data_IF_115704542907
#
_entry.id   IF_115704542907
#
_cell.length_a   1.000
_cell.length_b   1.000
_cell.length_c   1.000
_cell.angle_alpha   90.00
_cell.angle_beta   90.00
_cell.angle_gamma   90.00
#
_symmetry.space_group_name_H-M   'P 1'
#
loop_
_entity.id
_entity.type
_entity.pdbx_description
1 polymer ?
#
# COMPACT_ATOMS: atom_id res chain seq x y z
N UNK A 1 -3.20 -18.81 10.13
CA UNK A 1 -2.09 -18.00 11.18
C UNK A 1 -3.05 -16.39 11.11
N UNK A 2 -2.56 -15.74 11.77
CA UNK A 2 -2.96 -14.08 11.28
C UNK A 2 -2.30 -13.16 10.47
N UNK A 3 -2.99 -13.30 9.42
CA UNK A 3 -2.86 -12.34 7.94
C UNK A 3 -2.91 -10.78 8.74
N UNK A 4 -1.81 -10.62 9.76
CA UNK A 4 -1.79 -8.89 9.40
C UNK A 4 -0.94 -8.55 8.87
N UNK A 5 -1.82 -7.69 7.85
CA UNK A 5 -1.62 -6.99 6.83
C UNK A 5 -0.62 -6.33 7.84
N UNK A 6 0.78 -6.11 6.84
CA UNK A 6 1.56 -4.84 7.05
C UNK A 6 1.04 -3.58 6.76
N UNK A 7 1.34 -2.56 7.76
CA UNK A 7 0.51 -0.96 7.28
C UNK A 7 1.46 0.06 6.79
N UNK A 8 2.69 -0.77 6.78
CA UNK A 8 3.92 0.10 6.04
C UNK A 8 4.48 0.59 6.88
N UNK A 9 4.37 0.81 8.56
CA UNK A 9 5.42 0.87 10.08
C UNK A 9 6.69 -0.01 10.09
N UNK A 10 7.75 0.67 10.31
CA UNK A 10 8.94 -0.24 10.65
C UNK A 10 9.07 -1.28 9.09
N UNK A 11 9.48 -2.17 9.61
CA UNK A 11 9.94 -3.11 8.42
C UNK A 11 8.57 -4.77 8.17
N UNK A 12 8.83 -4.95 7.13
CA UNK A 12 7.55 -5.73 6.86
C UNK A 12 8.45 -7.00 7.73
N UNK A 13 7.20 -7.96 8.28
CA UNK A 13 7.31 -9.39 8.98
C UNK A 13 7.40 -10.33 7.85
N UNK A 14 8.51 -11.15 8.13
CA UNK A 14 8.65 -12.43 7.16
C UNK A 14 7.37 -13.10 6.50
N UNK A 15 6.70 -13.45 5.40
CA UNK A 15 5.69 -13.93 5.02
C UNK A 15 4.49 -13.15 4.17
N UNK A 16 4.97 -11.41 4.45
CA UNK A 16 4.37 -9.88 3.85
C UNK A 16 4.74 -10.13 2.55
N UNK A 17 3.51 -10.03 1.82
CA UNK A 17 3.64 -9.19 0.40
C UNK A 17 3.90 -7.88 0.21
N UNK A 18 4.72 -7.12 -0.41
CA UNK A 18 5.29 -5.88 -0.18
C UNK A 18 5.26 -5.18 -1.50
N UNK A 19 5.66 -4.27 -1.90
CA UNK A 19 6.84 -3.78 -2.93
C UNK A 19 7.69 -3.65 -2.48
N UNK A 20 8.83 -3.59 -3.21
CA UNK A 20 10.38 -3.52 -2.82
C UNK A 20 10.83 -2.17 -3.94
N UNK A 21 11.60 -1.07 -3.46
CA UNK A 21 12.49 -0.40 -4.48
C UNK A 21 13.83 -0.24 -4.17
N UNK A 22 14.63 -0.73 -4.70
CA UNK A 22 16.37 -1.18 -4.50
C UNK A 22 16.98 0.76 -4.79
N UNK A 23 17.63 1.07 -4.09
CA UNK A 23 18.49 2.30 -3.78
C UNK A 23 19.54 2.07 -4.99
N UNK A 24 19.98 1.25 -5.25
CA UNK A 24 21.75 1.17 -6.88
C UNK A 24 21.22 -0.49 -7.07
N UNK A 25 21.97 -0.64 -8.07
CA UNK A 25 21.80 -1.80 -8.67
C UNK A 25 22.45 -2.88 -8.29
N UNK A 26 22.94 -3.08 -7.21
CA UNK A 26 23.94 -3.93 -6.06
C UNK A 26 22.98 -4.53 -5.41
N UNK A 27 23.70 -5.63 -4.66
CA UNK A 27 22.98 -6.63 -3.56
C UNK A 27 21.71 -7.14 -4.26
N UNK A 28 21.71 -7.72 -5.03
CA UNK A 28 20.51 -8.75 -5.59
C UNK A 28 19.29 -7.90 -6.43
N UNK A 29 19.99 -6.70 -6.88
CA UNK A 29 19.25 -6.19 -8.11
C UNK A 29 19.95 -5.82 -9.45
N UNK A 30 19.28 -5.70 -10.12
CA UNK A 30 19.65 -5.46 -12.01
C UNK A 30 19.58 -3.67 -12.74
N UNK A 31 18.16 -3.18 -12.18
CA UNK A 31 17.45 -2.04 -11.89
C UNK A 31 17.31 -1.62 -10.77
N UNK A 32 16.71 0.24 -11.05
CA UNK A 32 16.00 0.37 -10.04
C UNK A 32 14.39 0.21 -10.27
N UNK A 33 13.97 -0.71 -10.50
CA UNK A 33 12.49 -0.86 -10.72
C UNK A 33 11.93 -1.30 -9.42
N UNK A 34 10.55 -0.72 -8.92
CA UNK A 34 9.88 -1.53 -7.78
C UNK A 34 9.44 -2.32 -8.29
N UNK A 35 9.20 -3.70 -7.09
CA UNK A 35 8.91 -5.29 -7.50
C UNK A 35 7.97 -5.16 -6.52
N UNK A 36 6.90 -6.47 -6.61
CA UNK A 36 5.95 -6.65 -5.80
C UNK A 36 7.06 -8.33 -5.26
N UNK A 37 7.09 -8.47 -4.19
CA UNK A 37 8.02 -9.47 -3.23
C UNK A 37 7.07 -9.65 -2.16
N UNK A 38 7.65 -10.84 -1.88
CA UNK A 38 7.08 -11.62 -0.38
C UNK A 38 8.78 -11.47 0.18
N UNK A 39 8.14 -11.72 1.31
CA UNK A 39 9.47 -11.31 2.54
C UNK A 39 9.63 -13.03 2.99
N UNK A 40 10.81 -13.52 2.93
CA UNK A 40 11.12 -14.86 2.88
C UNK A 40 11.62 -15.11 4.43
N UNK A 41 12.72 -14.45 4.74
CA UNK A 41 13.38 -14.33 6.02
C UNK A 41 14.29 -13.11 5.98
N UNK A 42 14.35 -12.97 7.47
CA UNK A 42 15.30 -11.72 7.61
C UNK A 42 16.10 -12.13 9.00
N UNK A 43 17.46 -11.78 8.85
CA UNK A 43 18.75 -12.11 9.74
C UNK A 43 19.65 -11.09 9.98
N UNK A 44 20.02 -9.85 10.87
CA UNK A 44 20.48 -9.23 10.56
C UNK A 44 20.26 -8.31 9.75
N UNK A 45 20.93 -7.24 9.17
CA UNK A 45 21.08 -6.63 8.15
C UNK A 45 20.71 -6.71 6.79
N UNK A 46 20.36 -8.58 6.65
CA UNK A 46 19.94 -9.08 5.56
C UNK A 46 18.34 -9.86 5.36
N UNK A 47 18.15 -8.98 3.54
CA UNK A 47 16.58 -9.34 3.59
C UNK A 47 16.60 -10.49 2.60
N UNK A 48 15.48 -11.84 2.77
CA UNK A 48 15.45 -12.98 1.81
C UNK A 48 14.16 -12.50 0.82
N UNK A 49 14.28 -12.19 -0.22
CA UNK A 49 12.93 -11.60 -0.73
C UNK A 49 12.82 -12.82 -2.03
N UNK A 50 11.55 -13.38 -2.19
CA UNK A 50 10.90 -13.82 -3.43
C UNK A 50 9.95 -12.92 -4.10
N UNK A 51 10.58 -12.93 -5.72
CA UNK A 51 9.67 -12.30 -6.78
C UNK A 51 7.92 -12.84 -6.62
N UNK A 52 7.29 -11.61 -6.88
CA UNK A 52 5.97 -12.45 -7.50
C UNK A 52 5.53 -12.07 -8.50
N UNK A 53 4.78 -12.90 -9.14
CA UNK A 53 3.89 -12.91 -10.57
C UNK A 53 2.71 -11.66 -10.47
N UNK A 54 2.27 -11.23 -11.52
CA UNK A 54 1.30 -10.25 -11.66
C UNK A 54 0.73 -10.21 -10.71
N UNK A 55 0.03 -11.87 -10.77
CA UNK A 55 -1.26 -12.16 -9.72
C UNK A 55 -0.95 -12.49 -8.67
N UNK A 56 -0.29 -12.64 -8.12
CA UNK A 56 0.51 -12.26 -6.51
C UNK A 56 0.69 -13.98 -6.14
N UNK A 57 0.98 -14.70 -7.40
CA UNK A 57 2.00 -15.94 -6.75
C UNK A 57 3.15 -16.22 -7.34
N UNK A 58 3.55 -16.81 -6.19
CA UNK A 58 5.20 -17.02 -5.81
C UNK A 58 6.30 -17.58 -6.78
N UNK A 59 7.40 -16.60 -7.35
CA UNK A 59 8.03 -16.91 -8.51
C UNK A 59 9.06 -17.52 -7.94
N UNK A 60 10.24 -18.46 -8.97
CA UNK A 60 11.25 -19.40 -8.52
C UNK A 60 12.63 -17.82 -8.12
N UNK A 61 12.54 -16.68 -8.22
CA UNK A 61 13.40 -16.06 -8.63
C UNK A 61 13.19 -15.21 -7.04
N UNK A 62 14.61 -15.41 -6.67
CA UNK A 62 15.22 -15.31 -5.27
C UNK A 62 16.63 -13.67 -5.17
N UNK A 63 15.91 -12.87 -4.41
CA UNK A 63 16.55 -11.80 -3.81
C UNK A 63 16.91 -11.65 -2.64
N UNK A 64 17.98 -11.73 -2.70
CA UNK A 64 19.35 -11.77 -1.15
C UNK A 64 19.93 -9.91 -1.34
N UNK A 65 19.12 -8.78 -0.29
CA UNK A 65 19.34 -7.72 0.11
C UNK A 65 19.27 -7.29 1.10
N UNK A 66 20.37 -5.82 1.24
CA UNK A 66 20.45 -5.39 2.85
C UNK A 66 19.45 -4.26 2.70
N UNK A 67 18.74 -4.87 4.21
CA UNK A 67 17.82 -3.66 4.63
C UNK A 67 18.37 -2.11 4.69
N UNK A 68 19.26 -1.88 5.02
CA UNK A 68 19.58 -0.30 4.04
C UNK A 68 19.70 0.09 2.96
N UNK A 69 19.32 -0.82 1.74
CA UNK A 69 19.78 -0.26 0.48
C UNK A 69 18.29 -0.59 -0.52
N UNK A 70 17.49 -0.75 0.44
CA UNK A 70 15.99 -1.04 -0.51
C UNK A 70 15.01 -0.19 0.48
N UNK A 71 13.76 0.46 0.26
CA UNK A 71 12.38 0.90 0.76
C UNK A 71 11.99 -0.60 0.39
N UNK A 72 10.82 -0.39 1.62
CA UNK A 72 9.65 -1.22 1.77
C UNK A 72 8.31 -0.17 1.02
N UNK A 73 7.30 -0.84 0.71
CA UNK A 73 5.76 0.07 0.77
C UNK A 73 5.01 -0.79 0.97
N UNK A 74 4.14 -0.78 1.44
CA UNK A 74 2.87 -2.00 1.31
C UNK A 74 2.01 -2.39 0.27
N UNK A 75 2.07 -3.18 -0.06
CA UNK A 75 1.56 -3.72 -1.49
C UNK A 75 0.04 -3.18 -1.71
N UNK A 76 -0.91 -2.21 -2.68
CA UNK A 76 -1.96 -1.85 -2.57
C UNK A 76 -2.55 -2.44 -3.75
N UNK A 77 -3.55 -2.85 -3.65
CA UNK A 77 -4.20 -3.13 -5.19
C UNK A 77 -4.68 -2.44 -6.41
N UNK A 78 -4.83 -2.48 -7.21
CA UNK A 78 -5.69 -1.32 -8.21
C UNK A 78 -6.92 -0.52 -7.38
N UNK A 79 -7.86 -1.97 -6.96
CA UNK A 79 -9.15 -1.58 -6.44
C UNK A 79 -8.98 -0.65 -5.09
N UNK A 80 -7.81 -0.76 -4.30
CA UNK A 80 -7.43 -0.52 -3.04
C UNK A 80 -6.73 1.05 -3.36
N UNK A 81 -6.12 1.60 -4.34
CA UNK A 81 -5.85 2.43 -4.85
C UNK A 81 -7.27 3.42 -5.56
N UNK A 82 -7.61 2.72 -5.79
CA UNK A 82 -9.20 3.61 -6.57
C UNK A 82 -9.64 4.49 -5.14
N UNK A 83 -10.05 3.26 -4.32
CA UNK A 83 -10.57 3.59 -3.00
C UNK A 83 -10.04 4.60 -2.26
N UNK A 84 -8.24 4.66 -2.28
CA UNK A 84 -7.63 5.95 -1.73
C UNK A 84 -7.79 7.25 -2.11
N UNK A 85 -8.11 6.88 -3.61
CA UNK A 85 -8.07 8.19 -4.61
C UNK A 85 -9.48 8.98 -4.35
N UNK A 86 -10.33 7.94 -4.21
CA UNK A 86 -12.03 8.67 -3.70
C UNK A 86 -12.40 9.07 -2.83
N UNK A 87 -11.37 8.74 -1.31
CA UNK A 87 -11.10 8.96 -0.22
C UNK A 87 -10.40 10.45 -0.32
N UNK A 88 -9.72 10.85 -1.00
CA UNK A 88 -8.58 12.28 -1.25
C UNK A 88 -9.20 12.70 -1.59
N UNK A 89 -10.27 12.76 -2.97
CA UNK A 89 -10.88 13.29 -3.67
C UNK A 89 -11.92 13.99 -3.66
N UNK A 90 -12.69 13.34 -2.40
CA UNK A 90 -13.55 13.25 -1.13
C UNK A 90 -13.18 14.90 -0.17
N UNK A 91 -11.56 14.26 -0.11
CA UNK A 91 -11.80 15.33 1.58
C UNK A 91 -11.02 16.53 0.88
N UNK A 92 -10.45 16.51 -0.33
CA UNK A 92 -9.91 17.95 -0.87
C UNK A 92 -11.17 18.70 -1.57
N UNK A 93 -12.59 17.87 -1.59
CA UNK A 93 -13.68 18.61 -2.01
C UNK A 93 -14.12 19.05 -0.66
N UNK A 94 -14.46 18.11 0.41
CA UNK A 94 -14.83 19.00 1.82
C UNK A 94 -14.18 20.17 2.20
N UNK A 95 -12.90 20.42 2.08
CA UNK A 95 -12.04 21.67 2.35
C UNK A 95 -11.99 22.57 1.58
N UNK A 96 -12.47 22.10 0.46
CA UNK A 96 -12.69 23.09 -0.86
C UNK A 96 -14.04 24.25 -0.37
N UNK A 97 -15.09 23.29 0.23
CA UNK A 97 -16.86 23.25 0.54
C UNK A 97 -16.50 24.05 2.54
N UNK A 98 -15.20 23.85 2.80
CA UNK A 98 -15.42 24.28 4.74
C UNK A 98 -14.72 25.81 3.70
N UNK A 99 -13.70 26.09 3.35
CA UNK A 99 -13.23 27.31 2.77
C UNK A 99 -13.78 28.48 2.30
N UNK A 100 -14.72 28.18 1.47
CA UNK A 100 -15.96 28.68 0.85
C UNK A 100 -17.33 29.00 1.52
N UNK A 101 -17.47 28.26 1.79
CA UNK A 101 -19.29 28.20 2.68
C UNK A 101 -19.31 27.76 4.04
N UNK A 102 -18.10 27.69 4.68
CA UNK A 102 -18.21 27.04 6.20
C UNK A 102 -17.85 25.98 6.18
N UNK A 103 -17.37 25.61 7.60
CA UNK A 103 -17.73 24.38 8.55
C UNK A 103 -18.99 23.25 8.72
N UNK A 104 -19.74 24.20 8.99
CA UNK A 104 -21.66 23.67 9.16
C UNK A 104 -21.57 23.10 7.64
N UNK A 105 -21.41 23.73 6.68
CA UNK A 105 -22.41 23.39 5.19
C UNK A 105 -21.15 22.09 4.16
N UNK A 106 -19.47 21.85 5.07
CA UNK A 106 -18.72 20.33 5.06
C UNK A 106 -19.15 19.57 5.52
N UNK A 107 -19.70 19.89 7.03
CA UNK A 107 -20.10 18.62 7.95
C UNK A 107 -20.91 18.08 7.32
N UNK A 108 -22.34 18.92 6.69
CA UNK A 108 -23.11 18.55 6.12
C UNK A 108 -23.07 17.54 4.62
N UNK A 109 -22.43 18.21 3.71
CA UNK A 109 -22.07 17.53 2.53
C UNK A 109 -21.10 16.45 2.82
N UNK A 110 -20.18 15.90 4.35
CA UNK A 110 -19.72 14.99 3.97
C UNK A 110 -20.91 13.44 4.97
N UNK A 111 -21.53 14.33 5.37
CA UNK A 111 -22.81 13.46 5.92
C UNK A 111 -23.66 12.50 5.27
N UNK A 112 -23.78 13.54 3.72
CA UNK A 112 -24.57 13.38 2.63
C UNK A 112 -23.82 11.65 1.73
N UNK A 113 -22.36 12.35 2.19
CA UNK A 113 -21.24 11.21 1.20
C UNK A 113 -21.46 9.60 1.94
N UNK A 114 -20.77 10.07 3.26
CA UNK A 114 -21.26 8.92 4.34
C UNK A 114 -22.86 7.63 4.03
N UNK A 115 -23.57 8.27 3.82
CA UNK A 115 -24.70 7.76 3.50
C UNK A 115 -24.92 7.77 2.32
N UNK A 116 -24.26 7.78 1.26
CA UNK A 116 -24.63 7.06 -0.01
C UNK A 116 -23.68 6.33 -0.04
N UNK A 117 -22.27 6.10 0.76
CA UNK A 117 -21.60 4.59 0.55
C UNK A 117 -22.11 3.60 1.50
N UNK A 118 -22.84 4.41 2.86
CA UNK A 118 -23.61 2.87 3.08
C UNK A 118 -24.87 2.70 2.42
N UNK A 119 -25.35 2.91 1.71
CA UNK A 119 -26.81 2.76 1.00
C UNK A 119 -26.43 1.13 0.01
N UNK A 120 -25.01 1.78 -0.74
CA UNK A 120 -23.89 0.79 -1.71
C UNK A 120 -23.94 -0.27 -1.35
N UNK A 121 -23.31 -0.06 0.34
CA UNK A 121 -23.05 -1.58 0.28
C UNK A 121 -24.31 -2.07 1.22
N UNK A 122 -25.77 -2.20 1.53
CA UNK A 122 -27.01 -3.22 2.02
C UNK A 122 -26.94 -3.73 0.80
N UNK A 123 -27.03 -2.82 -0.65
CA UNK A 123 -27.50 -3.61 -2.11
C UNK A 123 -26.43 -4.57 -2.64
N UNK A 124 -25.93 -4.95 -2.40
CA UNK A 124 -24.61 -6.36 -2.84
C UNK A 124 -24.66 -7.54 -2.21
#
# INVERSE_FOLDING_TARGET
MNDAHWNGEGLPPPGTECMVTPHNTLWGFDNLDTRRVKVVARQADYEWLMELYSDGSDSLSFITTRTDKVDFTPYRTPEQIAAEERVLAAQEWLKGIEQKYGKETADKCEDILMQAEGRKQVAS
#
